data_IF_569335041155
#
_entry.id   IF_569335041155
#
_cell.length_a   1.000
_cell.length_b   1.000
_cell.length_c   1.000
_cell.angle_alpha   90.00
_cell.angle_beta   90.00
_cell.angle_gamma   90.00
#
_symmetry.space_group_name_H-M   'P 1'
#
loop_
_entity.id
_entity.type
_entity.pdbx_description
1 polymer ?
#
# COMPACT_ATOMS: atom_id res chain seq x y z
N UNK A 1 19.12 -1.09 -17.14
CA UNK A 1 18.94 0.14 -17.02
C UNK A 1 19.97 0.52 -15.51
N UNK A 2 20.24 1.70 -15.36
CA UNK A 2 20.85 1.96 -14.04
C UNK A 2 19.74 2.17 -13.32
N UNK A 3 20.65 1.93 -12.00
CA UNK A 3 19.41 1.29 -10.80
C UNK A 3 18.60 2.78 -10.26
N UNK A 4 19.25 3.34 -10.50
CA UNK A 4 18.53 4.78 -10.32
C UNK A 4 17.07 4.72 -10.77
N UNK A 5 17.37 4.31 -12.25
CA UNK A 5 15.93 4.66 -12.95
C UNK A 5 14.89 3.66 -12.68
N UNK A 6 15.11 2.26 -12.20
CA UNK A 6 14.52 0.93 -11.78
C UNK A 6 14.32 1.58 -10.15
N UNK A 7 14.76 2.17 -9.50
CA UNK A 7 13.99 2.74 -8.17
C UNK A 7 12.94 3.36 -8.42
N UNK A 8 13.16 4.62 -9.63
CA UNK A 8 12.42 5.55 -10.08
C UNK A 8 10.84 5.13 -10.18
N UNK A 9 10.89 3.92 -11.48
CA UNK A 9 10.41 3.42 -12.03
C UNK A 9 9.40 2.83 -10.64
N UNK A 10 9.55 1.95 -10.09
CA UNK A 10 9.52 1.49 -8.73
C UNK A 10 8.30 2.36 -8.10
N UNK A 11 9.12 3.69 -7.41
CA UNK A 11 8.23 4.56 -6.55
C UNK A 11 7.10 5.19 -7.29
N UNK A 12 7.30 5.50 -8.78
CA UNK A 12 6.14 6.53 -9.40
C UNK A 12 5.24 5.19 -9.44
N UNK A 13 5.43 4.14 -10.02
CA UNK A 13 4.40 2.82 -9.72
C UNK A 13 3.59 2.65 -8.95
N UNK A 14 4.32 3.02 -7.60
CA UNK A 14 3.75 2.61 -6.32
C UNK A 14 2.60 3.78 -5.89
N UNK A 15 3.51 5.10 -6.64
CA UNK A 15 2.51 6.52 -6.36
C UNK A 15 1.13 6.24 -6.97
N UNK A 16 1.09 5.22 -8.39
CA UNK A 16 0.24 5.38 -9.06
C UNK A 16 -0.93 4.25 -8.74
N UNK A 17 -0.30 3.02 -7.89
CA UNK A 17 -0.78 1.68 -7.40
C UNK A 17 -2.07 2.52 -6.38
N UNK A 18 -0.94 3.80 -5.25
CA UNK A 18 -1.77 3.90 -4.32
C UNK A 18 -2.59 4.74 -4.92
N UNK A 19 -2.72 5.55 -5.62
CA UNK A 19 -3.75 6.02 -6.52
C UNK A 19 -4.94 6.06 -6.62
N UNK A 20 -4.30 4.53 -7.51
CA UNK A 20 -5.42 3.65 -7.97
C UNK A 20 -6.90 3.02 -7.21
N UNK A 21 -5.51 2.48 -5.28
CA UNK A 21 -6.51 1.62 -4.56
C UNK A 21 -7.45 3.08 -4.45
N UNK A 22 -7.01 3.90 -3.53
CA UNK A 22 -7.41 5.03 -2.76
C UNK A 22 -8.64 5.23 -3.67
N UNK A 23 -8.84 5.56 -4.97
CA UNK A 23 -9.94 5.30 -5.65
C UNK A 23 -10.96 4.64 -5.25
N UNK A 24 -10.36 3.38 -5.74
CA UNK A 24 -11.04 2.23 -5.56
C UNK A 24 -11.93 2.35 -4.12
N UNK A 25 -11.13 2.34 -3.07
CA UNK A 25 -11.49 2.35 -1.48
C UNK A 25 -12.88 3.37 -1.65
N UNK A 26 -12.59 4.94 -2.51
CA UNK A 26 -13.70 5.64 -2.20
C UNK A 26 -15.01 5.07 -2.92
N UNK A 27 -14.46 4.71 -4.07
CA UNK A 27 -16.00 4.22 -4.64
C UNK A 27 -16.78 2.99 -3.88
N UNK A 28 -15.58 2.32 -3.13
CA UNK A 28 -16.32 1.31 -2.09
C UNK A 28 -17.10 1.83 -1.30
N UNK A 29 -16.52 2.95 -1.21
CA UNK A 29 -17.08 3.53 0.34
C UNK A 29 -18.32 4.04 0.10
N UNK A 30 -18.41 4.95 -0.72
CA UNK A 30 -19.58 5.42 -1.65
C UNK A 30 -21.24 4.60 -1.50
N UNK A 31 -20.80 3.61 -2.02
CA UNK A 31 -21.61 2.17 -2.14
C UNK A 31 -21.81 1.28 -0.77
N UNK A 32 -20.97 1.01 0.16
CA UNK A 32 -21.24 0.46 1.54
C UNK A 32 -21.74 1.27 2.73
N UNK A 33 -20.99 2.32 2.64
CA UNK A 33 -21.10 3.89 3.46
C UNK A 33 -20.05 3.42 4.40
N UNK A 34 -19.38 2.66 4.21
CA UNK A 34 -18.21 1.84 5.37
C UNK A 34 -17.28 3.56 5.55
N UNK A 35 -16.66 4.02 6.94
CA UNK A 35 -16.03 4.60 6.35
C UNK A 35 -14.26 4.83 6.31
N UNK A 36 -13.83 6.04 6.45
CA UNK A 36 -12.30 6.25 5.99
C UNK A 36 -11.74 5.36 7.30
N UNK A 37 -10.60 4.17 6.91
CA UNK A 37 -9.30 4.12 7.94
C UNK A 37 -8.82 5.18 8.24
N UNK A 38 -7.98 4.86 9.83
CA UNK A 38 -7.14 6.28 10.02
C UNK A 38 -6.38 5.08 11.07
N UNK A 39 -6.38 3.89 10.39
CA UNK A 39 -4.80 2.90 11.04
C UNK A 39 -3.76 3.43 10.51
N UNK A 40 -3.81 3.57 9.25
CA UNK A 40 -1.74 4.21 8.90
C UNK A 40 -1.68 5.43 9.28
N UNK A 41 -3.00 6.46 9.19
CA UNK A 41 -2.30 7.57 9.93
C UNK A 41 -1.92 7.08 11.34
N UNK A 42 -2.19 6.91 12.48
CA UNK A 42 -1.85 6.40 13.71
C UNK A 42 -0.78 5.68 13.61
N UNK A 43 -0.58 4.20 12.54
CA UNK A 43 0.60 3.82 12.86
C UNK A 43 2.23 4.73 12.53
N UNK A 44 1.64 5.73 11.51
CA UNK A 44 3.05 6.54 10.89
C UNK A 44 2.92 7.68 12.26
N UNK A 45 2.31 8.15 12.53
CA UNK A 45 1.83 9.09 13.80
C UNK A 45 2.95 8.63 15.36
N UNK A 46 2.56 7.12 15.46
CA UNK A 46 3.32 6.33 16.57
C UNK A 46 4.91 6.18 16.05
N UNK A 47 4.94 5.75 14.81
CA UNK A 47 6.47 5.84 14.08
C UNK A 47 7.60 6.90 14.21
N UNK A 48 6.86 8.02 13.70
CA UNK A 48 7.62 9.41 14.37
C UNK A 48 7.34 10.32 15.21
N UNK A 49 6.50 9.68 16.66
CA UNK A 49 6.04 10.61 17.58
C UNK A 49 5.21 11.66 17.83
N UNK A 50 4.50 11.86 16.69
CA UNK A 50 3.40 12.86 17.00
C UNK A 50 1.79 12.47 17.07
N UNK A 51 1.36 13.52 17.79
CA UNK A 51 -0.19 13.34 18.35
C UNK A 51 -0.82 14.22 17.27
N UNK A 52 -1.43 14.03 16.25
CA UNK A 52 -2.56 15.05 15.48
C UNK A 52 -3.74 15.31 16.49
N UNK A 53 -4.29 16.62 16.21
CA UNK A 53 -4.69 17.17 16.82
C UNK A 53 -5.88 18.09 16.58
N UNK A 54 -5.85 17.69 14.98
CA UNK A 54 -7.13 17.84 13.74
C UNK A 54 -7.47 16.73 13.02
N UNK A 55 -8.22 16.31 12.15
CA UNK A 55 -9.18 15.57 11.53
C UNK A 55 -8.13 15.77 9.91
N UNK A 56 -7.80 17.04 9.80
CA UNK A 56 -6.69 17.38 9.09
C UNK A 56 -5.35 16.86 8.67
N UNK A 57 -4.89 17.08 10.00
CA UNK A 57 -3.56 16.60 10.48
C UNK A 57 -3.31 14.53 10.39
N UNK A 58 -4.65 14.15 10.86
CA UNK A 58 -4.58 12.92 10.92
C UNK A 58 -5.12 12.09 9.20
N UNK A 59 -5.68 13.04 8.42
CA UNK A 59 -5.92 12.95 7.16
C UNK A 59 -4.01 13.15 6.62
N UNK A 60 -4.13 13.82 6.75
CA UNK A 60 -2.53 14.15 5.66
C UNK A 60 -1.39 13.13 6.50
N UNK A 61 -1.43 12.27 7.58
CA UNK A 61 -0.79 11.36 8.02
C UNK A 61 -1.16 10.07 7.25
N UNK A 62 -2.68 9.84 7.14
CA UNK A 62 -3.13 8.57 6.63
C UNK A 62 -2.56 8.68 4.86
N UNK A 63 -2.85 10.03 4.69
CA UNK A 63 -2.38 10.20 2.89
C UNK A 63 -0.63 9.72 3.35
N UNK A 64 0.15 10.58 3.85
CA UNK A 64 1.50 10.12 3.62
C UNK A 64 2.01 8.79 4.49
N UNK A 65 1.11 8.29 4.73
CA UNK A 65 1.96 6.65 5.51
C UNK A 65 1.00 5.81 3.75
N UNK A 66 0.16 5.82 3.39
CA UNK A 66 0.11 4.69 2.39
C UNK A 66 0.34 5.35 1.26
N UNK A 67 1.26 6.41 0.81
CA UNK A 67 2.05 6.52 -0.17
C UNK A 67 3.26 6.66 -0.54
N UNK A 68 3.80 7.07 0.83
CA UNK A 68 4.82 6.95 1.52
C UNK A 68 5.22 5.28 1.24
N UNK A 69 4.57 4.35 1.88
CA UNK A 69 4.78 3.23 1.95
C UNK A 69 4.91 2.24 0.74
N UNK A 70 3.71 2.96 0.06
CA UNK A 70 3.05 1.95 -1.26
C UNK A 70 3.87 2.11 -2.33
N UNK A 71 4.64 3.78 -2.30
CA UNK A 71 5.76 3.78 -3.23
C UNK A 71 7.50 3.20 -2.80
N UNK A 72 7.45 2.97 -1.49
CA UNK A 72 8.87 2.51 -1.14
C UNK A 72 9.15 0.89 -1.05
N UNK A 73 7.66 -0.13 -0.54
CA UNK A 73 6.94 -1.43 -1.20
C UNK A 73 7.17 -1.61 -2.93
N UNK A 74 6.81 -0.30 -3.82
CA UNK A 74 7.08 -0.95 -4.89
C UNK A 74 7.79 -0.59 -5.79
N UNK A 75 9.32 -0.13 -4.88
CA UNK A 75 10.44 -0.54 -5.42
C UNK A 75 11.02 -1.76 -5.02
N UNK A 76 10.66 -2.94 -4.13
CA UNK A 76 10.79 -4.28 -3.96
C UNK A 76 10.16 -4.59 -5.00
N UNK A 77 9.09 -4.54 -5.97
CA UNK A 77 7.85 -5.13 -7.09
C UNK A 77 9.23 -4.82 -8.51
N UNK A 78 10.03 -3.69 -8.60
CA UNK A 78 10.25 -3.04 -9.61
C UNK A 78 11.78 -3.98 -9.52
N UNK A 79 12.67 -4.12 -8.66
CA UNK A 79 13.90 -4.96 -8.24
C UNK A 79 13.46 -6.55 -8.79
N UNK A 80 12.14 -7.07 -8.55
CA UNK A 80 11.81 -8.46 -8.45
C UNK A 80 11.06 -8.73 -10.36
N UNK A 81 11.37 -7.41 -11.14
CA UNK A 81 10.79 -7.62 -12.53
C UNK A 81 12.38 -7.26 -12.94
N UNK A 82 13.22 -6.38 -12.45
CA UNK A 82 14.20 -6.09 -13.14
C UNK A 82 15.18 -6.99 -13.24
N UNK A 83 15.87 -7.96 -11.60
CA UNK A 83 16.80 -8.54 -11.12
C UNK A 83 16.61 -10.35 -11.78
N UNK A 84 15.04 -10.62 -10.95
CA UNK A 84 14.86 -12.02 -11.18
C UNK A 84 14.02 -12.22 -12.49
N UNK A 85 13.51 -11.17 -13.47
CA UNK A 85 12.50 -11.75 -14.58
C UNK A 85 11.24 -11.96 -13.88
N UNK A 86 11.22 -11.53 -12.71
CA UNK A 86 9.48 -11.64 -12.08
C UNK A 86 8.22 -10.80 -12.20
N UNK A 87 7.32 -10.94 -13.47
CA UNK A 87 6.66 -10.57 -14.21
C UNK A 87 5.07 -11.34 -14.07
N UNK A 88 4.33 -10.26 -14.74
CA UNK A 88 2.99 -10.47 -14.29
C UNK A 88 2.36 -11.01 -13.28
N UNK A 89 0.82 -11.37 -13.76
CA UNK A 89 0.00 -12.13 -12.40
C UNK A 89 0.08 -12.44 -11.02
N UNK A 90 1.10 -13.37 -10.96
CA UNK A 90 1.21 -14.26 -10.42
C UNK A 90 2.88 -13.69 -9.13
N UNK A 91 3.39 -12.89 -9.83
CA UNK A 91 4.43 -11.84 -9.13
C UNK A 91 3.39 -11.17 -8.60
N UNK A 92 2.55 -10.26 -9.06
CA UNK A 92 1.65 -9.10 -8.07
C UNK A 92 0.74 -9.74 -7.14
N UNK A 93 0.55 -11.08 -7.53
CA UNK A 93 0.30 -11.51 -6.14
C UNK A 93 0.80 -11.91 -5.26
N UNK A 94 1.89 -11.96 -5.46
CA UNK A 94 3.35 -12.40 -3.86
C UNK A 94 3.71 -11.24 -3.86
N UNK A 95 3.16 -9.90 -4.14
CA UNK A 95 3.85 -8.48 -4.00
C UNK A 95 2.63 -8.12 -3.06
N UNK A 96 1.32 -8.35 -3.47
CA UNK A 96 0.59 -8.46 -2.26
C UNK A 96 0.23 -8.60 -1.40
N UNK A 97 1.25 -9.86 -1.40
CA UNK A 97 1.73 -10.31 0.13
C UNK A 97 2.42 -9.47 0.63
N UNK A 98 3.36 -9.26 0.39
CA UNK A 98 4.54 -8.48 0.48
C UNK A 98 4.10 -7.16 1.34
N UNK A 99 2.86 -6.51 0.19
CA UNK A 99 2.44 -5.27 0.81
C UNK A 99 1.56 -5.45 2.07
N UNK A 100 1.03 -6.31 2.47
CA UNK A 100 0.37 -6.97 3.70
C UNK A 100 1.37 -7.05 4.91
N UNK A 101 2.13 -7.70 4.37
CA UNK A 101 3.18 -8.10 5.68
C UNK A 101 4.19 -6.71 5.94
N UNK A 102 3.89 -5.63 5.20
CA UNK A 102 4.89 -4.41 5.38
C UNK A 102 3.70 -4.02 6.53
N UNK A 103 2.12 -3.61 5.89
CA UNK A 103 1.49 -3.20 6.75
C UNK A 103 1.33 -3.81 8.35
N UNK A 104 0.97 -5.18 7.90
CA UNK A 104 0.39 -6.06 9.79
C UNK A 104 2.60 -5.99 10.50
N UNK A 105 3.02 -5.76 9.98
CA UNK A 105 4.53 -5.95 10.73
C UNK A 105 4.31 -4.20 11.31
N UNK A 106 4.17 -2.88 10.56
CA UNK A 106 4.31 -1.75 11.24
C UNK A 106 3.14 -1.84 12.30
N UNK A 107 1.98 -2.04 11.72
CA UNK A 107 1.02 -1.77 12.43
C UNK A 107 0.66 -2.28 13.57
N UNK A 108 0.93 -3.54 14.15
CA UNK A 108 0.68 -4.14 14.97
C UNK A 108 2.02 -3.68 16.01
N UNK A 109 3.47 -3.61 15.25
CA UNK A 109 4.70 -3.29 15.86
C UNK A 109 4.26 -2.01 17.01
N UNK A 110 3.41 -1.21 16.37
CA UNK A 110 3.23 0.21 17.25
C UNK A 110 2.17 0.16 17.85
N UNK A 111 1.38 -1.08 17.98
CA UNK A 111 0.11 -1.68 19.31
C UNK A 111 -0.74 -0.82 18.19
N UNK A 112 -0.82 -0.27 17.42
CA UNK A 112 -2.01 0.54 16.37
C UNK A 112 -3.07 -0.34 16.12
N UNK A 113 -2.63 -1.80 15.42
CA UNK A 113 -3.04 -2.75 14.86
C UNK A 113 -3.63 -3.89 15.54
N UNK A 114 -4.45 -4.65 15.41
CA UNK A 114 -4.40 -6.42 15.51
C UNK A 114 -4.60 -7.35 14.26
N UNK A 115 -3.76 -8.61 14.56
CA UNK A 115 -3.55 -9.62 13.83
C UNK A 115 -4.92 -9.79 12.78
N UNK A 116 -4.83 -9.72 11.72
CA UNK A 116 -5.95 -9.63 10.57
C UNK A 116 -6.79 -11.30 10.54
N UNK A 117 -6.61 -11.87 11.56
CA UNK A 117 -7.70 -13.61 11.92
C UNK A 117 -8.18 -12.53 12.49
N UNK A 118 -8.31 -12.05 13.16
CA UNK A 118 -9.31 -11.18 14.44
C UNK A 118 -10.08 -10.07 14.29
N UNK A 119 -10.13 -9.79 12.75
CA UNK A 119 -10.70 -8.59 12.36
C UNK A 119 -12.08 -9.31 11.72
N UNK A 120 -13.20 -8.50 11.89
CA UNK A 120 -14.54 -9.06 11.10
C UNK A 120 -14.13 -9.40 9.34
N UNK A 121 -14.30 -10.52 9.43
CA UNK A 121 -14.05 -10.91 7.62
C UNK A 121 -14.61 -9.60 6.63
N UNK A 122 -15.61 -9.34 6.13
CA UNK A 122 -15.78 -8.13 5.59
C UNK A 122 -14.77 -6.97 5.72
N UNK A 123 -13.77 -6.63 7.10
CA UNK A 123 -12.55 -5.85 6.65
C UNK A 123 -11.48 -6.50 6.04
N UNK A 124 -11.22 -7.90 6.49
CA UNK A 124 -10.17 -8.57 5.69
C UNK A 124 -10.42 -8.96 4.10
N UNK A 125 -11.50 -8.99 3.53
CA UNK A 125 -12.07 -9.09 2.23
C UNK A 125 -11.97 -7.49 1.36
N UNK A 126 -11.84 -6.69 1.98
CA UNK A 126 -12.09 -5.07 2.23
C UNK A 126 -10.31 -4.66 1.74
N UNK A 127 -9.37 -5.12 2.79
CA UNK A 127 -8.42 -5.12 2.71
C UNK A 127 -7.47 -5.77 1.40
N UNK A 128 -8.14 -7.26 1.79
CA UNK A 128 -7.38 -7.52 0.12
C UNK A 128 -7.47 -7.32 -1.28
N UNK A 129 -8.96 -6.95 -1.04
CA UNK A 129 -9.21 -6.47 -2.44
C UNK A 129 -8.45 -4.87 -2.69
N UNK A 130 -8.62 -4.42 -2.05
CA UNK A 130 -7.69 -3.13 -2.15
C UNK A 130 -6.29 -3.07 -2.44
N UNK A 131 -5.49 -3.77 -1.83
CA UNK A 131 -4.19 -4.32 -1.66
C UNK A 131 -3.91 -5.16 -3.13
N UNK A 132 -5.02 -5.71 -3.66
CA UNK A 132 -4.63 -6.37 -5.07
C UNK A 132 -5.22 -5.71 -6.18
N UNK A 133 -5.88 -4.48 -5.73
CA UNK A 133 -5.73 -3.41 -6.74
C UNK A 133 -4.11 -2.80 -7.00
N UNK A 134 -4.04 -2.45 -6.01
CA UNK A 134 -2.57 -1.48 -5.22
C UNK A 134 -1.57 -2.74 -6.37
N UNK A 135 -1.09 -3.37 -5.89
CA UNK A 135 -0.26 -4.40 -6.56
C UNK A 135 -0.57 -4.89 -7.93
N UNK A 136 -1.77 -5.10 -8.54
CA UNK A 136 -1.81 -5.17 -9.93
C UNK A 136 -1.93 -3.65 -10.48
N UNK A 137 -1.98 -2.92 -10.61
CA UNK A 137 -1.54 -1.48 -10.98
C UNK A 137 0.07 -1.45 -11.09
N UNK A 138 0.68 -1.53 -10.01
CA UNK A 138 1.81 -1.35 -9.65
C UNK A 138 2.43 -2.07 -10.34
N UNK A 139 2.51 -3.47 -10.11
CA UNK A 139 2.83 -4.56 -11.10
C UNK A 139 2.90 -4.27 -12.94
N UNK A 140 1.87 -4.03 -12.88
CA UNK A 140 1.75 -3.40 -14.67
C UNK A 140 2.47 -2.20 -15.15
N UNK A 141 2.41 -1.24 -14.55
CA UNK A 141 3.48 -0.15 -14.54
C UNK A 141 4.74 -0.38 -14.02
N UNK A 142 5.47 -1.30 -13.53
CA UNK A 142 6.53 -1.85 -13.65
C UNK A 142 7.39 -2.40 -14.65
N UNK A 143 6.37 -3.69 -15.02
CA UNK A 143 6.29 -4.30 -16.07
C UNK A 143 6.36 -3.93 -17.17
N UNK A 144 5.19 -2.92 -17.70
CA UNK A 144 5.46 -1.85 -18.82
C UNK A 144 6.64 -1.24 -18.89
N UNK A 145 7.02 -0.75 -17.89
CA UNK A 145 8.41 0.71 -17.47
C UNK A 145 9.96 -0.12 -17.73
N UNK A 146 9.95 -1.39 -17.03
CA UNK A 146 11.24 -2.01 -17.18
C UNK A 146 11.63 -3.20 -18.19
N UNK A 147 10.72 -3.50 -18.84
CA UNK A 147 10.71 -4.28 -19.87
C UNK A 147 11.63 -3.94 -21.14
#
# INVERSE_FOLDING_TARGET
MPWGTVIVCGLSAGFLGVAAMTVGEKIEQFFTGRPSSYVPAKTLASLIGVSPRTDQQLWRLNMAMHYGQGAVAAVVRAIASYSFGMRGPFTDFMFMGVRLLIDQTLENWTGVGAPPWTWPVSEQVVDLLHKGVFAFVTGYMVDRWIQ
#
